data_IF_535240480743
#
_entry.id   IF_535240480743
#
_cell.length_a   1.000
_cell.length_b   1.000
_cell.length_c   1.000
_cell.angle_alpha   90.00
_cell.angle_beta   90.00
_cell.angle_gamma   90.00
#
_symmetry.space_group_name_H-M   'P 1'
#
loop_
_entity.id
_entity.type
_entity.pdbx_description
1 polymer ?
#
# COMPACT_ATOMS: atom_id res chain seq x y z
N UNK A 1 7.67 -72.39 -19.93
CA UNK A 1 6.76 -70.84 -19.93
C UNK A 1 6.24 -70.07 -18.71
N UNK A 2 6.21 -70.53 -17.58
CA UNK A 2 5.61 -70.37 -16.63
C UNK A 2 6.47 -69.39 -16.22
N UNK A 3 7.40 -69.42 -16.04
CA UNK A 3 8.71 -68.61 -15.14
C UNK A 3 8.78 -67.44 -15.39
N UNK A 4 8.60 -66.66 -17.11
CA UNK A 4 8.47 -65.63 -17.48
C UNK A 4 7.14 -64.46 -16.96
N UNK A 5 6.21 -65.58 -16.72
CA UNK A 5 4.76 -64.52 -15.96
C UNK A 5 4.90 -64.29 -14.78
N UNK A 6 5.17 -65.03 -14.20
CA UNK A 6 5.94 -65.04 -13.03
C UNK A 6 6.69 -63.70 -12.36
N UNK A 7 8.02 -63.87 -13.02
CA UNK A 7 8.85 -62.26 -12.66
C UNK A 7 8.65 -61.42 -13.29
N UNK A 8 7.23 -61.50 -14.46
CA UNK A 8 7.09 -60.03 -14.86
C UNK A 8 5.75 -59.46 -14.41
N UNK A 9 5.09 -60.41 -13.34
CA UNK A 9 3.98 -60.06 -12.05
C UNK A 9 4.83 -59.33 -11.30
N UNK A 10 5.76 -60.02 -10.71
CA UNK A 10 6.89 -59.30 -9.57
C UNK A 10 7.26 -58.22 -9.75
N UNK A 11 7.95 -57.55 -11.30
CA UNK A 11 8.51 -56.67 -11.51
C UNK A 11 7.51 -55.50 -11.42
N UNK A 12 6.36 -56.15 -11.74
CA UNK A 12 4.94 -54.65 -11.99
C UNK A 12 4.47 -55.02 -10.39
N UNK A 13 4.56 -55.77 -9.54
CA UNK A 13 4.24 -55.43 -8.15
C UNK A 13 4.76 -54.22 -7.62
N UNK A 14 6.22 -54.77 -7.96
CA UNK A 14 7.39 -54.10 -7.29
C UNK A 14 7.49 -52.19 -7.94
N UNK A 15 6.87 -52.53 -9.03
CA UNK A 15 6.89 -51.03 -9.49
C UNK A 15 6.14 -50.28 -9.10
N UNK A 16 4.87 -50.61 -8.71
CA UNK A 16 3.71 -50.54 -8.11
C UNK A 16 3.72 -49.94 -6.49
N UNK A 17 4.68 -50.46 -5.73
CA UNK A 17 4.84 -50.29 -4.54
C UNK A 17 6.32 -49.07 -4.36
N UNK A 18 6.97 -49.38 -5.27
CA UNK A 18 7.96 -48.19 -5.84
C UNK A 18 7.37 -46.37 -6.07
N UNK A 19 6.05 -47.05 -6.87
CA UNK A 19 5.43 -45.57 -7.12
C UNK A 19 4.78 -45.02 -5.93
N UNK A 20 3.91 -46.17 -4.95
CA UNK A 20 3.55 -45.72 -4.21
C UNK A 20 4.22 -44.93 -3.16
N UNK A 21 5.29 -45.27 -2.93
CA UNK A 21 6.74 -44.51 -2.04
C UNK A 21 6.99 -43.92 -2.79
N UNK A 22 7.15 -43.53 -3.57
CA UNK A 22 7.79 -42.07 -4.44
C UNK A 22 6.52 -41.45 -4.32
N UNK A 23 5.27 -41.40 -4.65
CA UNK A 23 4.27 -40.65 -4.35
C UNK A 23 4.09 -39.98 -2.90
N UNK A 24 4.48 -40.64 -1.88
CA UNK A 24 4.09 -40.76 -0.64
C UNK A 24 5.78 -39.68 0.21
N UNK A 25 6.39 -39.78 -0.84
CA UNK A 25 7.69 -39.05 -0.63
C UNK A 25 7.52 -37.70 -0.97
N UNK A 26 6.86 -37.39 -2.05
CA UNK A 26 6.84 -36.49 -3.07
C UNK A 26 5.79 -35.47 -2.30
N UNK A 27 4.15 -36.16 -1.41
CA UNK A 27 3.40 -35.53 -0.78
C UNK A 27 4.64 -34.82 0.29
N UNK A 28 5.39 -35.80 0.92
CA UNK A 28 5.88 -35.38 2.25
C UNK A 28 6.96 -34.31 2.10
N UNK A 29 7.39 -34.40 1.24
CA UNK A 29 8.43 -33.21 0.81
C UNK A 29 7.58 -31.64 0.23
N UNK A 30 6.90 -31.85 -0.51
CA UNK A 30 6.08 -30.49 -0.29
C UNK A 30 5.17 -30.26 0.87
N UNK A 31 4.62 -30.81 1.04
CA UNK A 31 4.21 -30.33 3.09
C UNK A 31 5.59 -29.89 4.00
N UNK A 32 6.76 -30.45 4.03
CA UNK A 32 7.85 -29.82 4.37
C UNK A 32 7.96 -28.46 3.64
N UNK A 33 8.28 -28.45 1.95
CA UNK A 33 8.62 -27.39 1.62
C UNK A 33 7.42 -26.33 1.58
N UNK A 34 5.91 -26.26 2.06
CA UNK A 34 4.79 -25.58 2.06
C UNK A 34 5.67 -24.70 3.77
N UNK A 35 5.82 -25.54 4.72
CA UNK A 35 5.60 -25.48 6.25
C UNK A 35 7.23 -24.48 6.09
N UNK A 36 8.07 -24.49 5.68
CA UNK A 36 9.48 -23.73 5.39
C UNK A 36 9.16 -22.47 4.70
N UNK A 37 8.45 -22.29 3.60
CA UNK A 37 8.24 -21.42 2.88
C UNK A 37 7.30 -20.63 3.90
N UNK A 38 6.19 -20.98 4.22
CA UNK A 38 5.49 -20.20 5.22
C UNK A 38 5.89 -19.33 6.45
N UNK A 39 6.46 -20.31 7.16
CA UNK A 39 7.54 -20.18 8.54
C UNK A 39 7.96 -18.60 8.17
N UNK A 40 9.34 -19.00 7.19
CA UNK A 40 9.76 -17.84 6.30
C UNK A 40 8.97 -16.85 6.10
N UNK A 41 7.89 -16.81 5.39
CA UNK A 41 7.34 -15.49 5.38
C UNK A 41 6.87 -14.85 6.04
N UNK A 42 6.33 -15.55 7.41
CA UNK A 42 5.72 -15.01 8.67
C UNK A 42 7.08 -14.48 9.52
N UNK A 43 8.11 -15.32 9.28
CA UNK A 43 9.08 -14.60 9.90
C UNK A 43 9.39 -12.61 9.32
N UNK A 44 9.86 -13.29 8.25
CA UNK A 44 9.77 -11.58 7.39
C UNK A 44 8.75 -10.47 7.52
N UNK A 45 7.64 -10.57 7.65
CA UNK A 45 6.03 -10.22 7.88
C UNK A 45 6.41 -9.73 9.34
N UNK A 46 7.26 -10.58 10.26
CA UNK A 46 7.33 -9.87 11.72
C UNK A 46 8.26 -8.99 12.11
N UNK A 47 9.40 -9.44 11.27
CA UNK A 47 10.52 -8.61 11.01
C UNK A 47 10.38 -7.11 10.77
N UNK A 48 9.84 -7.09 9.04
CA UNK A 48 9.23 -5.44 8.84
C UNK A 48 8.44 -5.10 9.51
N UNK A 49 7.08 -5.82 10.42
CA UNK A 49 6.09 -5.25 11.35
C UNK A 49 6.82 -4.38 12.35
N UNK A 50 8.17 -5.44 12.86
CA UNK A 50 8.67 -4.91 14.11
C UNK A 50 9.77 -3.71 13.60
N UNK A 51 10.50 -3.69 12.35
CA UNK A 51 10.94 -2.22 11.51
C UNK A 51 10.19 -1.17 11.70
N UNK A 52 9.21 -1.32 10.89
CA UNK A 52 8.31 -0.65 10.43
C UNK A 52 7.92 0.37 12.12
N UNK A 53 7.42 -0.49 12.70
CA UNK A 53 6.78 -0.08 14.53
C UNK A 53 8.01 1.21 15.22
N UNK A 54 9.32 0.42 15.05
CA UNK A 54 10.49 1.23 15.39
C UNK A 54 10.77 2.51 14.69
N UNK A 55 10.68 2.25 13.52
CA UNK A 55 11.17 3.66 12.48
C UNK A 55 9.89 4.71 13.11
N UNK A 56 8.32 4.21 12.53
CA UNK A 56 7.52 4.92 13.16
C UNK A 56 7.69 5.89 15.27
N UNK A 57 8.07 5.15 15.62
CA UNK A 57 8.74 5.59 17.07
C UNK A 57 9.58 6.47 16.92
N UNK A 58 10.81 6.24 16.29
CA UNK A 58 11.91 7.39 15.94
C UNK A 58 11.67 8.44 15.67
N UNK A 59 10.82 8.52 14.54
CA UNK A 59 10.07 9.46 13.66
C UNK A 59 9.42 10.20 14.78
N UNK A 60 8.49 9.62 15.44
CA UNK A 60 7.53 10.56 16.34
C UNK A 60 8.46 10.85 17.59
N UNK A 61 9.25 10.90 18.07
CA UNK A 61 10.52 11.07 19.20
C UNK A 61 10.72 12.12 18.64
N UNK A 62 11.64 12.23 17.40
CA UNK A 62 12.37 13.22 16.22
C UNK A 62 11.38 14.62 16.29
N UNK A 63 10.07 14.42 15.99
CA UNK A 63 9.27 15.45 15.95
C UNK A 63 8.96 15.97 16.94
N UNK A 64 8.56 15.37 17.45
CA UNK A 64 8.24 15.98 19.08
C UNK A 64 9.42 16.69 19.83
N UNK A 65 10.61 15.50 19.54
CA UNK A 65 11.87 17.31 19.94
C UNK A 65 12.10 17.97 19.21
N UNK A 66 11.54 17.87 17.35
CA UNK A 66 11.56 19.37 17.15
C UNK A 66 10.77 20.52 17.27
N UNK A 67 9.55 20.06 17.56
CA UNK A 67 8.33 20.83 18.19
C UNK A 67 8.80 21.45 19.22
N UNK A 68 9.59 20.65 20.41
CA UNK A 68 9.87 21.09 21.81
C UNK A 68 11.13 22.22 21.40
N UNK A 69 11.98 22.04 20.63
CA UNK A 69 12.67 23.04 19.94
C UNK A 69 11.87 24.55 19.83
N UNK A 70 11.40 24.02 19.00
CA UNK A 70 10.34 25.50 18.08
C UNK A 70 9.75 26.00 19.02
N UNK A 71 9.08 25.39 20.15
CA UNK A 71 8.37 26.12 20.96
C UNK A 71 9.40 26.97 22.28
N UNK A 72 10.31 26.60 22.36
CA UNK A 72 11.19 26.81 22.85
C UNK A 72 12.39 28.45 22.33
N UNK A 73 12.35 28.25 21.04
CA UNK A 73 12.72 29.15 20.29
C UNK A 73 12.00 30.52 20.38
N UNK A 74 10.88 29.99 19.82
CA UNK A 74 9.63 30.88 19.95
C UNK A 74 9.41 31.53 21.40
N UNK A 75 9.44 31.04 22.37
CA UNK A 75 9.24 31.82 23.78
C UNK A 75 10.43 32.67 23.96
N UNK A 76 11.34 32.60 23.97
CA UNK A 76 13.06 33.49 24.13
C UNK A 76 12.94 34.72 22.93
N UNK A 77 12.57 34.07 21.81
CA UNK A 77 12.17 35.54 20.84
C UNK A 77 10.92 36.53 21.00
N UNK A 78 9.82 36.05 21.67
CA UNK A 78 8.60 36.65 22.58
C UNK A 78 9.68 37.40 23.52
N UNK A 79 10.29 37.02 24.07
CA UNK A 79 10.59 37.62 25.13
C UNK A 79 11.80 38.34 24.79
N UNK A 80 12.39 38.66 24.10
CA UNK A 80 13.70 39.64 23.98
C UNK A 80 12.84 40.67 22.97
N UNK A 81 11.60 40.27 22.49
CA UNK A 81 10.92 41.02 21.58
C UNK A 81 10.21 42.24 22.38
N UNK A 82 9.66 41.72 23.62
CA UNK A 82 8.97 42.44 24.59
C UNK A 82 10.05 42.69 25.71
N UNK A 83 10.81 42.78 25.69
CA UNK A 83 12.29 43.79 25.95
C UNK A 83 12.51 44.65 25.17
N UNK A 84 12.47 44.63 24.19
CA UNK A 84 12.94 45.66 22.79
C UNK A 84 11.44 46.73 23.19
N UNK A 85 10.56 46.20 22.94
CA UNK A 85 9.60 47.16 22.96
C UNK A 85 9.59 47.78 24.49
N UNK A 86 9.91 47.35 25.78
CA UNK A 86 9.31 47.91 26.76
C UNK A 86 10.93 49.04 27.36
N UNK A 87 12.08 48.36 26.24
CA UNK A 87 12.79 49.52 26.12
C UNK A 87 12.60 50.85 24.93
N UNK A 88 11.82 50.81 23.95
CA UNK A 88 10.97 51.71 22.97
C UNK A 88 10.57 52.64 24.36
N UNK A 89 9.61 51.85 24.71
CA UNK A 89 8.24 52.58 25.68
C UNK A 89 9.08 53.67 26.89
N UNK A 90 10.16 53.25 27.35
CA UNK A 90 10.68 53.82 28.70
C UNK A 90 11.59 54.93 27.52
N UNK A 91 12.02 54.67 26.79
CA UNK A 91 12.96 55.70 26.00
C UNK A 91 12.61 57.26 25.26
N UNK A 92 10.71 56.96 25.35
CA UNK A 92 10.13 58.46 25.43
C UNK A 92 9.81 58.78 24.32
N UNK A 93 9.62 58.00 23.47
CA UNK A 93 9.65 58.83 22.11
C UNK A 93 7.90 58.20 21.66
N UNK A 94 6.77 58.81 21.79
CA UNK A 94 5.69 58.36 21.53
C UNK A 94 5.47 58.87 19.99
N UNK A 95 5.87 57.91 19.73
CA UNK A 95 5.73 57.17 18.30
C UNK A 95 4.74 56.13 18.64
N UNK A 96 3.54 56.40 17.84
CA UNK A 96 2.13 55.94 17.75
C UNK A 96 2.41 54.49 16.53
N UNK A 97 3.54 53.42 17.32
CA UNK A 97 3.29 52.16 16.35
C UNK A 97 2.42 51.74 16.52
N UNK A 98 1.22 51.76 15.43
CA UNK A 98 0.35 50.60 15.59
C UNK A 98 0.74 49.70 15.23
N UNK A 99 1.01 48.32 16.32
CA UNK A 99 1.28 46.74 16.01
C UNK A 99 1.15 46.65 15.12
N UNK A 100 2.02 46.20 13.78
CA UNK A 100 1.46 45.41 13.15
C UNK A 100 0.25 44.48 13.11
N UNK A 101 -0.64 44.66 12.88
CA UNK A 101 -2.30 44.14 12.44
C UNK A 101 -2.26 42.13 13.13
N UNK A 102 -2.21 42.22 13.94
CA UNK A 102 -2.35 40.18 14.47
C UNK A 102 -3.17 39.54 12.65
N UNK A 103 -1.91 39.41 12.71
CA UNK A 103 -2.58 38.47 11.05
C UNK A 103 -2.79 36.91 11.91
N UNK A 104 -3.36 36.93 11.85
CA UNK A 104 -4.48 35.18 12.04
C UNK A 104 -4.34 35.16 10.60
N UNK A 105 -3.10 34.61 10.52
CA UNK A 105 -2.44 33.32 9.94
C UNK A 105 -3.73 31.81 10.45
N UNK A 106 -4.47 32.02 9.83
CA UNK A 106 -5.10 30.52 9.76
C UNK A 106 -4.51 29.78 9.21
N UNK A 107 -3.38 29.64 10.05
CA UNK A 107 -3.15 27.84 9.40
C UNK A 107 -3.60 27.06 10.46
N UNK A 108 -5.20 26.64 9.81
CA UNK A 108 -5.53 25.66 9.98
C UNK A 108 -4.39 24.43 9.93
N UNK A 109 -3.75 24.43 11.68
CA UNK A 109 -3.38 22.81 12.10
C UNK A 109 -4.45 21.70 12.07
N UNK A 110 -4.83 21.38 10.90
CA UNK A 110 -5.61 20.05 11.03
C UNK A 110 -4.41 19.24 11.60
N UNK A 111 -5.15 19.00 12.90
CA UNK A 111 -4.31 17.78 13.68
C UNK A 111 -3.99 16.60 13.35
N UNK A 112 -3.16 15.99 13.32
CA UNK A 112 -2.44 14.62 12.74
C UNK A 112 -3.10 13.74 13.19
N UNK A 113 -4.52 13.44 13.80
CA UNK A 113 -5.00 12.63 14.56
C UNK A 113 -6.48 12.31 13.49
N UNK A 114 -6.93 12.91 12.88
CA UNK A 114 -7.49 12.34 11.54
C UNK A 114 -6.87 12.18 9.75
N UNK A 115 -5.47 12.74 10.18
CA UNK A 115 -5.16 12.25 8.54
C UNK A 115 -4.28 10.75 8.68
N UNK A 116 -4.49 10.11 9.50
CA UNK A 116 -3.78 8.83 9.31
C UNK A 116 -5.32 7.67 9.18
N UNK A 117 -6.46 7.98 9.25
CA UNK A 117 -7.85 7.25 8.77
C UNK A 117 -7.78 7.59 7.21
N UNK A 118 -7.12 8.64 6.49
CA UNK A 118 -7.48 9.24 5.28
C UNK A 118 -6.04 9.02 4.25
N UNK A 119 -5.09 8.46 5.29
CA UNK A 119 -3.98 8.34 4.21
C UNK A 119 -3.98 6.51 3.62
N UNK A 120 -4.82 5.69 4.51
CA UNK A 120 -4.72 4.74 4.41
C UNK A 120 -5.32 4.35 2.48
N UNK A 121 -6.40 5.14 2.32
CA UNK A 121 -7.36 5.53 1.12
C UNK A 121 -5.99 6.17 -0.18
N UNK A 122 -5.28 6.96 0.32
CA UNK A 122 -4.81 8.03 -0.63
C UNK A 122 -3.25 7.09 -1.61
N UNK A 123 -2.96 5.93 -0.62
CA UNK A 123 -1.81 5.43 -1.48
C UNK A 123 -2.15 4.54 -2.79
N UNK A 124 -3.53 4.09 -2.07
CA UNK A 124 -4.01 2.53 -3.06
C UNK A 124 -4.99 4.17 -4.14
N UNK A 125 -5.27 5.33 -4.01
CA UNK A 125 -5.63 6.14 -4.96
C UNK A 125 -3.90 6.53 -5.99
N UNK A 126 -3.09 7.17 -6.05
CA UNK A 126 -2.26 7.51 -6.94
C UNK A 126 -1.60 6.51 -8.26
N UNK A 127 -1.76 5.31 -7.75
CA UNK A 127 -1.94 3.73 -8.88
C UNK A 127 -3.09 3.74 -9.44
N UNK A 128 -4.31 3.92 -8.72
CA UNK A 128 -5.66 3.83 -9.46
C UNK A 128 -5.84 4.73 -10.74
N UNK A 129 -5.54 5.99 -10.33
CA UNK A 129 -6.07 6.59 -11.69
C UNK A 129 -5.06 6.44 -12.67
N UNK A 130 -3.77 6.27 -13.29
CA UNK A 130 -3.00 5.52 -14.45
C UNK A 130 -3.77 4.47 -15.11
N UNK A 131 -4.45 3.34 -13.87
CA UNK A 131 -4.40 2.32 -14.24
C UNK A 131 -6.17 2.30 -15.09
N UNK A 132 -7.11 3.12 -14.75
CA UNK A 132 -8.17 3.60 -15.08
C UNK A 132 -7.89 4.35 -16.83
N UNK A 133 -6.80 4.85 -16.81
CA UNK A 133 -6.83 5.50 -17.68
C UNK A 133 -6.37 4.68 -19.15
N UNK A 134 -5.51 3.94 -18.47
CA UNK A 134 -5.15 2.69 -19.55
C UNK A 134 -6.40 1.99 -19.57
N UNK A 135 -7.36 1.33 -18.83
CA UNK A 135 -7.95 0.30 -18.87
C UNK A 135 -8.68 1.09 -20.46
N UNK A 136 -9.72 2.42 -20.22
CA UNK A 136 -9.93 3.19 -20.89
C UNK A 136 -9.75 3.32 -22.15
N UNK A 137 -8.59 3.71 -22.48
CA UNK A 137 -7.71 3.56 -23.75
C UNK A 137 -7.88 2.27 -24.19
N UNK A 138 -7.36 0.91 -23.98
CA UNK A 138 -7.45 0.14 -23.95
C UNK A 138 -9.05 -0.51 -25.24
N UNK A 139 -10.18 -0.18 -24.01
CA UNK A 139 -11.21 -0.19 -24.40
C UNK A 139 -11.80 0.74 -25.62
N UNK A 140 -11.42 2.02 -25.93
CA UNK A 140 -11.81 3.13 -26.82
C UNK A 140 -10.74 2.13 -27.89
N UNK A 141 -9.97 1.72 -27.81
CA UNK A 141 -9.34 1.11 -29.34
C UNK A 141 -9.84 -0.25 -29.44
N UNK A 142 -10.93 -1.08 -28.64
CA UNK A 142 -11.07 -2.05 -29.14
C UNK A 142 -13.09 -2.03 -29.48
N UNK A 143 -13.29 -1.89 -30.29
CA UNK A 143 -15.23 -1.78 -30.15
C UNK A 143 -15.72 -2.84 -30.06
N UNK A 144 -15.13 -3.98 -30.08
CA UNK A 144 -15.55 -5.31 -29.80
C UNK A 144 -16.01 -5.86 -28.56
N UNK A 145 -14.92 -5.14 -27.90
CA UNK A 145 -15.63 -5.19 -26.58
C UNK A 145 -14.43 -6.26 -25.86
N UNK A 146 -14.15 -6.05 -24.77
CA UNK A 146 -13.14 -6.78 -24.25
C UNK A 146 -13.36 -7.76 -22.35
N UNK A 147 -13.01 -9.23 -22.77
CA UNK A 147 -13.24 -9.49 -21.38
C UNK A 147 -12.35 -8.99 -20.18
N UNK A 148 -12.34 -9.53 -19.13
CA UNK A 148 -11.45 -8.85 -18.13
C UNK A 148 -10.21 -9.77 -18.19
N UNK A 149 -10.02 -10.64 -18.19
CA UNK A 149 -8.87 -11.40 -18.42
C UNK A 149 -8.02 -11.31 -19.43
N UNK A 150 -8.92 -10.61 -20.77
CA UNK A 150 -7.66 -9.87 -21.64
C UNK A 150 -7.49 -8.39 -21.62
N UNK A 151 -8.35 -7.85 -20.75
CA UNK A 151 -7.59 -6.50 -19.99
C UNK A 151 -6.74 -6.58 -19.17
N UNK A 152 -6.67 -7.96 -18.46
CA UNK A 152 -5.64 -7.74 -17.23
C UNK A 152 -4.48 -8.64 -18.23
N UNK A 153 -4.70 -8.92 -19.11
CA UNK A 153 -3.46 -9.97 -20.10
C UNK A 153 -2.49 -8.16 -20.61
N UNK A 154 -3.48 -7.96 -21.49
CA UNK A 154 -3.00 -6.70 -21.79
C UNK A 154 -2.06 -5.84 -21.23
N UNK A 155 -2.60 -5.60 -19.68
CA UNK A 155 -1.93 -5.08 -19.14
C UNK A 155 -0.75 -5.61 -18.02
N UNK A 156 -0.17 -6.72 -18.16
CA UNK A 156 0.42 -7.39 -17.42
C UNK A 156 -0.14 -7.85 -16.06
N UNK A 157 -1.36 -7.81 -15.90
CA UNK A 157 -1.68 -8.07 -14.35
C UNK A 157 -1.96 -9.29 -14.24
N UNK A 158 -0.94 -10.64 -13.65
CA UNK A 158 -1.32 -11.89 -13.58
C UNK A 158 -2.55 -11.98 -12.69
N UNK A 159 -3.13 -11.35 -11.65
CA UNK A 159 -4.78 -11.62 -11.16
C UNK A 159 -5.54 -10.42 -12.17
N UNK A 160 -6.69 -10.97 -12.95
CA UNK A 160 -7.59 -10.38 -13.17
C UNK A 160 -8.44 -9.76 -12.46
N UNK A 161 -8.37 -10.51 -11.04
CA UNK A 161 -9.27 -10.11 -9.78
C UNK A 161 -9.16 -9.22 -8.94
N UNK A 162 -8.32 -8.26 -9.29
CA UNK A 162 -7.52 -6.70 -8.77
C UNK A 162 -8.35 -6.05 -9.32
N UNK A 163 -8.94 -6.61 -10.75
CA UNK A 163 -9.62 -5.32 -11.77
C UNK A 163 -11.26 -5.23 -11.28
N UNK A 164 -11.61 -6.01 -10.13
CA UNK A 164 -13.30 -6.25 -10.08
C UNK A 164 -13.50 -4.80 -9.27
N UNK A 165 -13.07 -4.50 -8.30
CA UNK A 165 -13.45 -2.66 -7.36
C UNK A 165 -12.95 -1.83 -8.40
N UNK A 166 -12.23 -1.92 -9.82
CA UNK A 166 -12.15 -0.72 -10.64
C UNK A 166 -13.04 -0.20 -11.48
N UNK A 167 -13.73 -1.93 -12.15
CA UNK A 167 -14.29 -2.21 -13.11
C UNK A 167 -15.52 -1.95 -13.01
N UNK A 168 -15.77 -2.19 -11.07
CA UNK A 168 -17.09 -1.44 -10.78
C UNK A 168 -17.68 0.02 -10.90
N UNK A 169 -16.43 0.52 -10.32
CA UNK A 169 -16.27 2.01 -10.02
C UNK A 169 -16.31 2.34 -11.52
N UNK A 170 -15.74 1.92 -12.76
CA UNK A 170 -16.13 3.40 -13.88
C UNK A 170 -17.28 2.65 -14.63
N UNK A 171 -17.95 1.52 -14.07
CA UNK A 171 -19.76 1.01 -14.84
C UNK A 171 -20.25 2.03 -13.58
N UNK A 172 -20.35 2.28 -12.40
CA UNK A 172 -20.86 2.92 -11.59
C UNK A 172 -20.95 4.80 -12.19
N UNK A 173 -20.16 4.70 -12.83
CA UNK A 173 -19.49 6.42 -13.26
C UNK A 173 -19.97 6.52 -14.82
N UNK A 174 -20.36 4.98 -15.04
CA UNK A 174 -20.94 5.50 -16.44
C UNK A 174 -19.56 5.36 -17.53
N UNK A 175 -18.81 5.24 -17.26
CA UNK A 175 -17.47 5.49 -18.07
C UNK A 175 -16.95 3.83 -19.29
N UNK A 176 -17.90 2.92 -18.64
CA UNK A 176 -17.67 1.74 -19.05
C UNK A 176 -19.14 1.01 -19.05
N UNK A 177 -19.43 1.13 -19.96
CA UNK A 177 -20.82 -0.53 -20.33
C UNK A 177 -20.53 -1.92 -20.41
N UNK A 178 -20.93 -2.53 -19.64
CA UNK A 178 -20.99 -4.30 -19.59
C UNK A 178 -22.33 -4.87 -20.34
N UNK A 179 -21.39 -6.24 -21.20
CA UNK A 179 -23.19 -6.67 -22.05
C UNK A 179 -22.05 -8.23 -21.37
N UNK A 180 -22.99 -9.14 -21.11
CA UNK A 180 -22.72 -10.12 -20.91
C UNK A 180 -21.21 -10.33 -20.16
N UNK A 181 -19.82 -10.64 -20.72
CA UNK A 181 -18.72 -10.68 -20.05
C UNK A 181 -18.20 -9.65 -20.64
N UNK A 182 -18.02 -9.30 -21.33
CA UNK A 182 -17.55 -7.99 -22.54
C UNK A 182 -17.94 -7.02 -21.68
N UNK A 183 -16.71 -5.97 -21.25
CA UNK A 183 -16.88 -4.42 -21.48
C UNK A 183 -16.58 -3.61 -22.36
N UNK A 184 -17.14 -2.13 -23.11
CA UNK A 184 -16.66 -1.85 -23.69
C UNK A 184 -16.83 -0.09 -23.40
N UNK A 185 -16.00 0.86 -23.47
CA UNK A 185 -16.42 2.14 -23.52
C UNK A 185 -17.97 2.59 -24.08
N UNK A 186 -18.34 3.46 -22.59
CA UNK A 186 -19.57 4.23 -22.78
C UNK A 186 -19.61 5.09 -23.83
#
# INVERSE_FOLDING_TARGET
KDTTQADLKKTADQLRADLDRFMSNLDAAEAERKDTTQAELNEKTEELRGSLASFRAELSASVAGLMGEFKKDSSEAAEVWNEILSTMRSAGREAALTCPAKVEAGVEVKTVSEAIEEEEAAEEIIEREPLRSKILGILEDNTDGLRMVEIADTLGIENWRSLIPLMRELKDNGEVRKEDSSYYAA
#
